data_IF_250966376091
#
_entry.id   IF_250966376091
#
_cell.length_a   1.000
_cell.length_b   1.000
_cell.length_c   1.000
_cell.angle_alpha   90.00
_cell.angle_beta   90.00
_cell.angle_gamma   90.00
#
_symmetry.space_group_name_H-M   'P 1'
#
loop_
_entity.id
_entity.type
_entity.pdbx_description
1 polymer ?
#
# COMPACT_ATOMS: atom_id res chain seq x y z
N UNK A 1 48.25 25.21 4.13
CA UNK A 1 46.53 25.14 4.58
C UNK A 1 46.40 24.52 3.43
N UNK A 2 45.82 23.08 3.06
CA UNK A 2 45.46 22.59 2.02
C UNK A 2 44.40 22.13 2.23
N UNK A 3 43.64 22.92 0.66
CA UNK A 3 42.36 22.55 0.27
C UNK A 3 41.91 21.04 -0.73
N UNK A 4 40.86 20.56 0.63
CA UNK A 4 40.73 18.76 0.30
C UNK A 4 39.91 19.26 -1.29
N UNK A 5 40.40 18.52 -2.45
CA UNK A 5 39.49 18.74 -3.69
C UNK A 5 39.23 17.46 -3.66
N UNK A 6 37.89 17.51 -3.46
CA UNK A 6 36.87 16.21 -3.31
C UNK A 6 36.63 15.92 -4.96
N UNK A 7 37.02 14.59 -5.63
CA UNK A 7 36.82 14.23 -7.05
C UNK A 7 35.81 13.81 -7.22
N UNK A 8 35.32 13.37 -8.58
CA UNK A 8 34.06 13.72 -9.35
C UNK A 8 33.05 12.12 -8.40
N UNK A 9 34.66 10.97 -8.69
CA UNK A 9 34.18 9.84 -7.84
C UNK A 9 33.68 9.72 -6.17
N UNK A 10 34.24 10.60 -5.73
CA UNK A 10 34.21 10.92 -4.47
C UNK A 10 32.65 11.45 -3.72
N UNK A 11 32.43 12.31 -4.80
CA UNK A 11 30.84 13.49 -4.83
C UNK A 11 29.71 12.21 -5.50
N UNK A 12 29.98 11.32 -6.09
CA UNK A 12 29.10 9.85 -6.34
C UNK A 12 29.33 9.24 -5.35
N UNK A 13 30.07 8.67 -4.44
CA UNK A 13 29.64 7.46 -3.41
C UNK A 13 28.93 8.70 -2.58
N UNK A 14 29.40 9.94 -2.29
CA UNK A 14 28.32 10.52 -1.25
C UNK A 14 27.30 10.86 -1.54
N UNK A 15 26.46 11.16 -3.04
CA UNK A 15 25.35 10.81 -3.22
C UNK A 15 24.46 9.47 -3.15
N UNK A 16 25.45 8.61 -3.23
CA UNK A 16 24.97 7.22 -3.40
C UNK A 16 24.55 6.91 -1.51
N UNK A 17 25.46 7.21 -0.94
CA UNK A 17 25.25 6.81 0.56
C UNK A 17 24.14 8.00 1.01
N UNK A 18 23.90 9.57 0.36
CA UNK A 18 23.10 10.19 0.82
C UNK A 18 21.61 9.50 0.63
N UNK A 19 21.65 8.67 -0.75
CA UNK A 19 20.09 8.54 -1.18
C UNK A 19 19.82 7.03 -0.64
N UNK A 20 20.57 6.19 0.15
CA UNK A 20 20.33 5.29 0.18
C UNK A 20 20.18 5.29 2.20
N UNK A 21 20.22 6.05 2.55
CA UNK A 21 19.86 6.93 4.13
C UNK A 21 18.45 7.61 3.59
N UNK A 22 18.35 8.00 2.61
CA UNK A 22 17.10 8.66 2.30
C UNK A 22 15.40 8.01 2.19
N UNK A 23 15.61 6.71 1.22
CA UNK A 23 14.83 5.85 1.21
C UNK A 23 13.82 5.77 2.56
N UNK A 24 14.56 5.17 3.26
CA UNK A 24 14.32 4.53 4.67
C UNK A 24 13.27 5.75 6.00
N UNK A 25 14.81 6.93 5.73
CA UNK A 25 13.92 7.96 6.70
C UNK A 25 13.00 8.53 5.65
N UNK A 26 12.40 8.87 4.31
CA UNK A 26 11.83 9.32 3.41
C UNK A 26 10.38 8.11 3.61
N UNK A 27 10.71 6.72 3.80
CA UNK A 27 9.21 6.19 4.42
C UNK A 27 8.91 6.14 5.42
N UNK A 28 9.76 6.89 6.16
CA UNK A 28 9.60 6.59 8.09
C UNK A 28 7.95 8.01 7.97
N UNK A 29 9.46 9.15 7.52
CA UNK A 29 8.87 10.35 7.69
C UNK A 29 7.31 10.88 6.34
N UNK A 30 7.05 10.06 5.51
CA UNK A 30 6.18 9.94 4.71
C UNK A 30 5.08 9.10 5.56
N UNK A 31 5.28 7.79 5.94
CA UNK A 31 4.08 7.08 6.92
C UNK A 31 3.55 8.01 7.83
N UNK A 32 4.29 8.79 8.65
CA UNK A 32 3.97 9.59 9.75
C UNK A 32 2.63 10.85 9.18
N UNK A 33 3.51 11.75 7.99
CA UNK A 33 2.69 12.32 7.34
C UNK A 33 1.10 11.87 6.89
N UNK A 34 0.96 10.54 6.37
CA UNK A 34 0.21 9.96 6.13
C UNK A 34 -0.41 9.64 7.18
N UNK A 35 -0.02 9.06 8.41
CA UNK A 35 -1.18 8.90 9.63
C UNK A 35 -1.67 9.95 10.41
N UNK A 36 -1.02 10.96 9.85
CA UNK A 36 -1.47 12.62 10.29
C UNK A 36 -2.80 12.90 9.53
N UNK A 37 -2.43 12.63 8.09
CA UNK A 37 -3.73 13.44 7.10
C UNK A 37 -4.40 12.27 7.07
N UNK A 38 -4.48 11.04 7.79
CA UNK A 38 -5.61 10.02 7.10
C UNK A 38 -5.84 9.78 6.37
N UNK A 39 -4.89 9.61 5.17
CA UNK A 39 -5.46 9.47 3.84
C UNK A 39 -4.99 7.52 3.30
N UNK A 40 -3.95 7.69 4.32
CA UNK A 40 -3.89 5.70 4.58
C UNK A 40 -3.93 5.27 5.46
N UNK A 41 -4.67 4.95 6.20
CA UNK A 41 -5.33 4.23 6.67
C UNK A 41 -6.58 3.21 6.76
N UNK A 42 -6.26 1.89 7.38
CA UNK A 42 -7.20 0.83 6.79
C UNK A 42 -8.58 1.16 6.86
N UNK A 43 -9.20 1.15 5.86
CA UNK A 43 -10.87 1.96 5.80
C UNK A 43 -11.53 0.70 5.14
N UNK A 44 -11.48 -0.32 4.67
CA UNK A 44 -12.01 -1.11 3.83
C UNK A 44 -11.28 -2.29 3.47
N UNK A 45 -11.96 -3.62 3.95
CA UNK A 45 -11.74 -4.72 3.51
C UNK A 45 -12.15 -5.57 2.45
N UNK A 46 -11.57 -5.65 1.07
CA UNK A 46 -12.23 -6.83 0.23
C UNK A 46 -11.70 -8.17 0.58
N UNK A 47 -13.16 -8.86 0.31
CA UNK A 47 -12.77 -10.19 0.21
C UNK A 47 -12.76 -10.91 -1.13
N UNK A 48 -11.94 -11.57 -1.25
CA UNK A 48 -11.82 -12.65 -2.48
C UNK A 48 -12.82 -13.85 -2.84
N UNK A 49 -13.23 -14.32 -3.47
CA UNK A 49 -13.62 -15.98 -3.54
C UNK A 49 -12.72 -16.82 -2.22
N UNK A 50 -13.63 -16.84 -1.78
CA UNK A 50 -12.62 -18.27 -0.77
C UNK A 50 -13.29 -19.73 -1.01
N UNK A 51 -12.86 -20.49 -0.97
CA UNK A 51 -13.65 -21.86 -0.85
C UNK A 51 -13.28 -22.93 0.45
N UNK A 52 -13.95 -24.39 0.31
CA UNK A 52 -14.10 -24.99 1.60
C UNK A 52 -14.07 -26.11 0.83
N UNK A 53 -13.37 -27.62 1.89
CA UNK A 53 -13.34 -28.69 1.51
C UNK A 53 -13.06 -29.48 3.10
N UNK A 54 -12.86 -31.17 3.09
CA UNK A 54 -13.30 -31.58 4.27
C UNK A 54 -11.38 -31.57 4.87
N UNK A 55 -10.63 -30.59 4.23
CA UNK A 55 -8.96 -30.39 4.67
C UNK A 55 -8.95 -28.73 5.15
N UNK A 56 -10.06 -27.83 4.89
CA UNK A 56 -10.23 -26.66 5.76
C UNK A 56 -10.64 -25.29 4.65
N UNK A 57 -10.64 -24.31 5.17
CA UNK A 57 -10.69 -22.86 4.33
C UNK A 57 -10.05 -22.60 4.05
N UNK A 58 -10.04 -21.74 2.62
CA UNK A 58 -9.10 -20.67 2.13
C UNK A 58 -10.55 -19.60 1.91
N UNK A 59 -9.53 -18.71 2.25
CA UNK A 59 -9.90 -17.78 2.49
C UNK A 59 -8.67 -16.19 2.05
N UNK A 60 -9.24 -15.61 1.05
CA UNK A 60 -8.24 -14.23 0.83
C UNK A 60 -8.69 -13.09 0.50
N UNK A 61 -8.22 -12.01 0.40
CA UNK A 61 -8.53 -10.57 0.11
C UNK A 61 -7.47 -9.62 0.33
N UNK A 62 -8.11 -8.05 0.37
CA UNK A 62 -7.10 -6.89 0.30
C UNK A 62 -7.48 -6.14 1.53
N UNK A 63 -6.67 -5.42 1.74
CA UNK A 63 -7.24 -3.97 2.87
C UNK A 63 -6.30 -2.72 2.16
N UNK A 64 -7.65 -2.00 1.95
CA UNK A 64 -7.46 -0.62 1.34
C UNK A 64 -7.84 0.39 2.15
N UNK A 65 -7.17 1.17 1.76
CA UNK A 65 -7.61 2.55 2.41
C UNK A 65 -8.98 3.41 1.93
N UNK A 66 -9.36 2.90 0.53
CA UNK A 66 -10.56 3.44 0.27
C UNK A 66 -11.48 2.70 -0.42
N UNK A 67 -12.72 2.41 -0.23
CA UNK A 67 -13.81 1.41 -1.89
C UNK A 67 -13.09 1.60 -2.82
N UNK A 68 -12.90 0.88 -3.83
CA UNK A 68 -12.88 0.87 -5.16
C UNK A 68 -14.11 1.80 -5.73
N UNK A 69 -13.69 2.30 -6.47
CA UNK A 69 -14.92 3.23 -7.15
C UNK A 69 -15.76 2.88 -8.29
N UNK A 70 -17.02 2.59 -7.80
CA UNK A 70 -17.79 1.75 -8.70
C UNK A 70 -18.42 2.06 -9.68
N UNK A 71 -18.91 1.36 -10.70
CA UNK A 71 -19.04 1.53 -12.05
C UNK A 71 -19.14 2.81 -12.64
N UNK A 72 -19.36 3.52 -13.85
CA UNK A 72 -20.19 4.55 -14.75
C UNK A 72 -20.98 4.44 -14.44
N UNK A 73 -21.29 5.99 -13.93
CA UNK A 73 -22.94 6.80 -13.78
C UNK A 73 -22.77 7.17 -15.16
N UNK A 74 -24.10 6.50 -15.93
CA UNK A 74 -24.58 6.88 -16.87
C UNK A 74 -24.81 8.79 -17.44
N UNK A 75 -24.56 9.25 -16.12
CA UNK A 75 -24.23 11.20 -16.42
C UNK A 75 -22.74 11.33 -16.65
N UNK A 76 -22.14 11.07 -16.46
CA UNK A 76 -20.65 12.00 -16.42
C UNK A 76 -20.41 11.62 -18.08
N UNK A 77 -19.23 13.32 -18.37
CA UNK A 77 -18.29 13.41 -18.92
C UNK A 77 -17.38 12.69 -19.17
N UNK A 78 -16.72 12.05 -20.81
CA UNK A 78 -15.96 11.47 -21.21
C UNK A 78 -14.47 11.80 -19.85
N UNK A 79 -13.80 12.88 -19.76
CA UNK A 79 -12.92 12.69 -18.57
C UNK A 79 -12.94 12.67 -17.78
N UNK A 80 -14.79 12.79 -16.77
CA UNK A 80 -14.67 11.84 -15.62
C UNK A 80 -14.83 11.03 -15.22
N UNK A 81 -15.06 9.61 -16.54
CA UNK A 81 -15.11 8.34 -16.92
C UNK A 81 -13.21 8.16 -17.09
N UNK A 82 -12.43 9.21 -17.78
CA UNK A 82 -11.26 8.72 -17.60
C UNK A 82 -10.76 8.54 -15.85
N UNK A 83 -10.78 10.00 -15.05
CA UNK A 83 -10.27 10.11 -14.51
C UNK A 83 -10.75 8.94 -13.67
N UNK A 84 -12.12 8.70 -13.10
CA UNK A 84 -12.46 7.63 -12.82
C UNK A 84 -11.95 6.12 -13.05
N UNK A 85 -11.70 5.85 -13.97
CA UNK A 85 -10.79 4.92 -14.67
C UNK A 85 -9.65 5.02 -13.84
N UNK A 86 -8.85 5.73 -13.92
CA UNK A 86 -7.62 6.21 -13.09
C UNK A 86 -7.69 5.65 -12.01
N UNK A 87 -8.31 5.92 -11.32
CA UNK A 87 -8.78 5.97 -9.88
C UNK A 87 -8.78 4.53 -9.40
N UNK A 88 -9.65 3.96 -10.46
CA UNK A 88 -9.98 2.75 -10.27
C UNK A 88 -8.66 1.76 -9.85
N UNK A 89 -7.69 2.44 -11.18
CA UNK A 89 -6.06 1.59 -11.00
C UNK A 89 -5.32 1.91 -9.96
N UNK A 90 -5.40 3.11 -9.25
CA UNK A 90 -4.75 3.53 -8.28
C UNK A 90 -5.88 3.14 -7.09
N UNK A 91 -5.76 1.77 -6.67
CA UNK A 91 -6.23 1.20 -5.41
C UNK A 91 -4.98 1.35 -4.26
N UNK A 92 -5.36 2.34 -3.08
CA UNK A 92 -4.58 2.59 -2.14
C UNK A 92 -4.25 1.33 -1.29
N UNK A 93 -3.42 0.08 -1.26
CA UNK A 93 -3.50 -0.70 -0.77
C UNK A 93 -2.31 -0.40 1.01
N UNK A 94 -3.07 -1.18 1.83
CA UNK A 94 -2.13 -1.13 3.36
C UNK A 94 -1.68 -2.21 3.25
N UNK A 95 -0.33 -2.03 3.71
CA UNK A 95 0.66 -2.89 4.15
C UNK A 95 0.73 -3.33 5.52
N UNK A 96 0.92 -4.44 6.17
CA UNK A 96 1.36 -5.06 7.55
C UNK A 96 0.07 -4.08 8.52
N UNK A 97 -0.93 -4.63 8.05
CA UNK A 97 -2.02 -4.71 8.92
C UNK A 97 -3.00 -5.74 9.05
N UNK A 98 -2.62 -5.77 10.91
CA UNK A 98 -3.38 -7.20 11.18
C UNK A 98 -4.83 -7.52 11.15
N UNK A 99 -5.23 -8.75 10.33
CA UNK A 99 -6.39 -9.35 9.84
C UNK A 99 -6.26 -10.62 10.22
N UNK A 100 -7.91 -10.67 11.66
CA UNK A 100 -8.18 -11.85 11.87
C UNK A 100 -9.32 -12.45 10.93
N UNK A 101 -9.19 -13.37 10.59
CA UNK A 101 -10.28 -14.58 9.96
C UNK A 101 -10.88 -15.72 11.44
N UNK A 102 -12.20 -15.85 11.44
CA UNK A 102 -12.91 -16.56 11.71
C UNK A 102 -13.76 -17.31 11.71
N UNK A 103 -13.36 -18.56 11.80
CA UNK A 103 -14.46 -19.42 10.85
C UNK A 103 -15.02 -20.22 11.69
N UNK A 104 -16.38 -20.85 11.84
CA UNK A 104 -16.56 -21.57 13.17
C UNK A 104 -15.98 -21.24 14.39
N UNK A 105 -15.06 -22.18 14.85
CA UNK A 105 -14.55 -22.63 16.22
C UNK A 105 -13.16 -21.79 15.87
N UNK A 106 -12.63 -21.94 14.52
CA UNK A 106 -11.30 -21.49 14.41
C UNK A 106 -10.91 -20.03 13.90
N UNK A 107 -9.60 -19.60 14.76
CA UNK A 107 -9.70 -18.01 14.76
C UNK A 107 -8.43 -17.84 13.74
N UNK A 108 -7.76 -17.74 13.23
CA UNK A 108 -6.35 -16.99 12.05
C UNK A 108 -5.97 -15.75 11.93
N UNK A 109 -5.09 -14.97 12.63
CA UNK A 109 -4.49 -13.49 12.33
C UNK A 109 -3.27 -13.94 11.55
N UNK A 110 -3.30 -12.96 10.33
CA UNK A 110 -2.36 -12.63 9.63
C UNK A 110 -1.97 -11.46 9.22
N UNK A 111 -0.94 -10.91 8.49
CA UNK A 111 -0.31 -9.38 8.45
C UNK A 111 -0.51 -9.82 6.67
N UNK A 112 -1.28 -8.55 6.66
CA UNK A 112 -0.99 -7.70 5.07
C UNK A 112 0.58 -8.02 4.41
N UNK A 113 0.74 -8.38 3.17
CA UNK A 113 1.63 -7.84 2.78
C UNK A 113 2.00 -6.17 2.42
N UNK A 114 3.16 -6.31 1.23
CA UNK A 114 3.46 -5.38 0.37
C UNK A 114 2.12 -4.50 -0.25
N UNK A 115 1.21 -5.67 -0.84
CA UNK A 115 0.32 -5.20 -2.01
C UNK A 115 -1.11 -4.83 -1.12
N UNK A 116 -1.07 -5.03 0.27
CA UNK A 116 -2.44 -5.32 1.03
C UNK A 116 -3.23 -6.66 1.21
N UNK A 117 -2.33 -8.03 0.50
CA UNK A 117 -2.75 -9.02 0.63
C UNK A 117 -2.99 -9.75 1.94
N UNK A 118 -4.19 -10.75 2.28
CA UNK A 118 -3.78 -11.29 3.38
C UNK A 118 -4.85 -13.09 2.79
#
# INVERSE_FOLDING_TARGET
MSIFRMTSRDFLRLLHRAAAVTEEAVDGARRDLWRATGRHLPRYITGYQGWADAKGVHVSGRVLANRPAGGPLDDHGWWDNLVNTWRRWESDEIPGVSVTLRFQDDEQTVVTDEEGYY
#
